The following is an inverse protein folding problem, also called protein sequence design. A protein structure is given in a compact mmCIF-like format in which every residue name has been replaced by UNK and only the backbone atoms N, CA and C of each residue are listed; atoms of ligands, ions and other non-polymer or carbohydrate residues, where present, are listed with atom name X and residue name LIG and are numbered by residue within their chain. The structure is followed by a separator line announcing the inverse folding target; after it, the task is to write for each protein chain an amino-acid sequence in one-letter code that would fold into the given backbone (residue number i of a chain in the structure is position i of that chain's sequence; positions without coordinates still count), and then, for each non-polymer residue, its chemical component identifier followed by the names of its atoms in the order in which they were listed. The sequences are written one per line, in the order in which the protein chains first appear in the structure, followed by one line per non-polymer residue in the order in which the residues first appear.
data_IF_507825061801
#
_entry.id   IF_507825061801
#
_cell.length_a   1.000
_cell.length_b   1.000
_cell.length_c   1.000
_cell.angle_alpha   90.00
_cell.angle_beta   90.00
_cell.angle_gamma   90.00
#
_symmetry.space_group_name_H-M   'P 1'
#
loop_
_entity.id
_entity.type
_entity.pdbx_description
1 polymer ?
#
# COMPACT_ATOMS: atom_id res chain seq x y z
N UNK A 1 -3.94 -15.29 -4.18
CA UNK A 1 -5.31 -14.65 -5.48
C UNK A 1 -6.51 -15.34 -5.91
N UNK A 2 -7.46 -15.02 -5.26
CA UNK A 2 -8.80 -15.69 -5.52
C UNK A 2 -9.68 -16.25 -6.34
N UNK A 3 -10.45 -16.84 -6.70
CA UNK A 3 -10.81 -17.64 -7.95
C UNK A 3 -12.67 -17.05 -7.71
N UNK A 4 -12.86 -16.50 -8.76
CA UNK A 4 -14.38 -16.09 -8.90
C UNK A 4 -14.92 -16.83 -9.93
N UNK A 5 -16.57 -16.84 -9.93
CA UNK A 5 -17.37 -16.50 -11.34
C UNK A 5 -17.48 -15.85 -11.58
N UNK A 6 -17.64 -14.79 -12.77
CA UNK A 6 -17.84 -13.30 -13.32
C UNK A 6 -18.54 -13.92 -14.24
N UNK A 7 -19.84 -13.38 -14.60
CA UNK A 7 -20.50 -13.45 -16.24
C UNK A 7 -20.06 -15.08 -16.73
N UNK A 8 -20.59 -15.53 -15.68
CA UNK A 8 -19.93 -16.93 -16.04
C UNK A 8 -19.02 -17.77 -16.74
N UNK A 9 -18.07 -17.02 -16.11
CA UNK A 9 -16.40 -17.85 -16.39
C UNK A 9 -15.96 -17.49 -15.24
N UNK A 10 -15.11 -18.41 -15.07
CA UNK A 10 -13.82 -18.64 -13.95
C UNK A 10 -12.72 -17.41 -14.21
N UNK A 11 -12.64 -16.84 -13.02
CA UNK A 11 -11.56 -15.77 -13.14
C UNK A 11 -10.99 -15.66 -12.30
N UNK A 12 -9.19 -15.83 -12.86
CA UNK A 12 -8.66 -15.75 -10.98
C UNK A 12 -8.18 -14.83 -11.30
N UNK A 13 -8.34 -13.60 -9.71
CA UNK A 13 -8.00 -12.09 -9.70
C UNK A 13 -6.50 -12.48 -8.61
N UNK A 14 -5.49 -11.51 -8.88
CA UNK A 14 -4.87 -11.34 -7.71
C UNK A 14 -5.53 -10.24 -6.98
N UNK A 15 -5.20 -10.60 -5.46
CA UNK A 15 -5.75 -9.65 -3.91
C UNK A 15 -5.92 -8.60 -4.11
N UNK A 16 -3.66 -8.36 -3.90
CA UNK A 16 -3.36 -7.12 -4.79
C UNK A 16 -3.77 -6.01 -5.45
N UNK A 17 -4.19 -6.37 -6.53
CA UNK A 17 -4.85 -5.39 -7.66
C UNK A 17 -6.74 -5.31 -7.24
N UNK A 18 -7.16 -5.71 -6.11
CA UNK A 18 -8.46 -5.25 -5.67
C UNK A 18 -8.24 -4.49 -4.59
N UNK A 19 -9.27 -3.15 -4.86
CA UNK A 19 -9.70 -2.23 -4.21
C UNK A 19 -10.48 -2.30 -2.99
N UNK A 20 -11.43 -2.92 -3.47
CA UNK A 20 -12.70 -3.11 -2.85
C UNK A 20 -13.87 -4.17 -3.27
N UNK A 21 -14.90 -4.44 -2.15
CA UNK A 21 -15.44 -5.26 -2.97
C UNK A 21 -17.02 -4.76 -1.76
N UNK A 22 -18.17 -4.09 -3.14
CA UNK A 22 -18.73 -3.29 -2.81
C UNK A 22 -20.50 -4.32 -3.16
N UNK A 23 -21.71 -4.62 -2.39
CA UNK A 23 -22.80 -4.71 -2.33
C UNK A 23 -24.00 -4.01 -2.98
N UNK A 24 -24.31 -4.16 -4.04
CA UNK A 24 -25.40 -3.19 -5.01
C UNK A 24 -26.25 -3.43 -5.42
N UNK A 25 -27.65 -3.70 -4.64
CA UNK A 25 -28.81 -4.34 -5.25
C UNK A 25 -28.58 -5.67 -5.24
N UNK A 26 -28.36 -6.76 -4.33
CA UNK A 26 -27.75 -8.07 -3.96
C UNK A 26 -26.87 -8.57 -4.66
N UNK A 27 -26.26 -7.55 -5.94
CA UNK A 27 -24.95 -8.48 -6.45
C UNK A 27 -23.90 -7.98 -5.62
N UNK A 28 -22.91 -8.45 -5.61
CA UNK A 28 -21.27 -8.36 -5.17
C UNK A 28 -20.45 -8.13 -6.36
N UNK A 29 -20.06 -7.04 -6.33
CA UNK A 29 -18.96 -6.38 -6.86
C UNK A 29 -17.75 -6.14 -6.73
N UNK A 30 -16.98 -6.52 -7.69
CA UNK A 30 -14.98 -6.44 -7.15
C UNK A 30 -14.81 -5.35 -7.84
N UNK A 31 -14.27 -4.36 -7.29
CA UNK A 31 -13.27 -3.40 -7.78
C UNK A 31 -12.05 -3.71 -7.79
N UNK A 32 -11.68 -3.23 -9.07
CA UNK A 32 -9.48 -3.82 -9.25
C UNK A 32 -9.10 -2.70 -9.94
N UNK A 33 -8.26 -2.59 -9.46
CA UNK A 33 -7.09 -1.25 -10.43
C UNK A 33 -6.98 -1.35 -11.75
N UNK A 34 -7.56 0.07 -12.29
CA UNK A 34 -7.48 0.34 -13.51
C UNK A 34 -8.81 0.81 -14.11
N UNK A 35 -9.77 0.09 -12.82
CA UNK A 35 -11.02 0.71 -12.97
C UNK A 35 -12.25 -0.56 -13.68
N UNK A 36 -11.47 -1.72 -13.48
CA UNK A 36 -12.41 -3.49 -13.93
C UNK A 36 -13.19 -3.36 -12.63
N UNK A 37 -14.52 -3.92 -12.79
CA UNK A 37 -15.27 -4.24 -11.70
C UNK A 37 -15.93 -5.75 -12.81
N UNK A 38 -15.72 -6.75 -11.53
CA UNK A 38 -16.14 -8.10 -11.34
C UNK A 38 -17.23 -8.21 -10.94
N UNK A 39 -18.30 -8.23 -11.24
CA UNK A 39 -19.90 -9.23 -10.20
C UNK A 39 -20.01 -10.07 -10.19
N UNK A 40 -20.18 -10.65 -9.01
CA UNK A 40 -19.88 -12.26 -8.27
C UNK A 40 -20.73 -12.84 -7.82
N UNK A 41 -21.49 -14.25 -7.82
CA UNK A 41 -22.39 -14.65 -7.21
C UNK A 41 -21.71 -15.25 -5.51
N UNK A 42 -21.05 -14.96 -5.47
CA UNK A 42 -20.49 -15.04 -3.90
C UNK A 42 -20.84 -13.59 -2.92
N UNK A 43 -20.99 -14.75 -1.96
CA UNK A 43 -21.41 -13.70 -0.67
C UNK A 43 -20.09 -12.78 -0.02
N UNK A 44 -20.09 -12.01 0.54
CA UNK A 44 -19.55 -11.59 1.13
C UNK A 44 -19.12 -11.63 2.11
N UNK A 45 -19.56 -12.32 3.06
CA UNK A 45 -18.78 -13.24 4.28
C UNK A 45 -18.02 -14.57 3.59
N UNK A 46 -18.08 -15.02 2.50
CA UNK A 46 -17.19 -15.82 1.56
C UNK A 46 -16.06 -15.23 0.91
N UNK A 47 -16.44 -13.87 0.36
CA UNK A 47 -15.59 -13.46 0.02
C UNK A 47 -14.42 -12.42 1.11
N UNK A 48 -14.94 -12.17 2.41
CA UNK A 48 -14.22 -11.79 3.71
C UNK A 48 -13.22 -13.01 3.91
N UNK A 49 -13.65 -14.43 4.19
CA UNK A 49 -12.64 -14.82 4.34
C UNK A 49 -11.16 -15.41 3.22
N UNK A 50 -11.63 -15.04 1.69
CA UNK A 50 -10.94 -15.67 0.66
C UNK A 50 -10.07 -14.63 0.15
N UNK A 51 -10.05 -13.58 0.49
CA UNK A 51 -9.64 -12.07 0.44
C UNK A 51 -8.31 -12.25 1.85
N UNK A 52 -8.73 -12.65 2.94
CA UNK A 52 -7.20 -12.53 4.27
C UNK A 52 -7.96 -11.70 4.54
N UNK A 53 -6.44 -11.14 5.61
CA UNK A 53 -6.21 -9.83 6.80
C UNK A 53 -5.98 -8.76 6.24
N UNK A 54 -5.37 -8.46 4.76
CA UNK A 54 -5.03 -7.52 3.97
C UNK A 54 -6.63 -6.38 3.90
N UNK A 55 -7.63 -7.01 4.52
CA UNK A 55 -8.84 -6.48 4.06
C UNK A 55 -10.30 -6.30 5.61
N UNK A 56 -10.79 -4.92 5.18
CA UNK A 56 -11.24 -4.38 6.40
C UNK A 56 -12.78 -4.03 6.39
N UNK A 57 -13.86 -4.87 6.25
CA UNK A 57 -15.25 -4.24 6.48
C UNK A 57 -15.70 -3.53 7.50
N UNK A 58 -15.93 -2.75 6.19
CA UNK A 58 -15.68 -1.38 6.93
C UNK A 58 -17.86 -0.59 7.05
N UNK A 59 -18.15 -1.57 6.29
CA UNK A 59 -20.07 -1.90 7.03
C UNK A 59 -20.38 -2.97 5.92
N UNK A 60 -21.85 -3.55 6.41
CA UNK A 60 -22.47 -4.55 6.11
C UNK A 60 -22.11 -4.99 4.39
N UNK A 61 -21.50 -4.33 3.57
CA UNK A 61 -22.11 -4.61 1.92
C UNK A 61 -20.88 -4.01 1.61
N UNK A 62 -19.86 -3.69 2.28
CA UNK A 62 -18.58 -3.03 1.59
C UNK A 62 -17.40 -3.81 2.50
N UNK A 63 -16.29 -4.55 1.91
CA UNK A 63 -14.97 -4.46 2.31
C UNK A 63 -13.51 -3.46 1.92
N UNK A 64 -12.60 -3.20 2.36
CA UNK A 64 -11.62 -2.33 1.51
C UNK A 64 -10.88 -2.57 1.86
N UNK A 65 -9.18 -2.69 0.50
CA UNK A 65 -8.28 -3.30 0.86
C UNK A 65 -7.01 -2.48 1.27
N UNK A 66 -6.82 -2.64 2.46
CA UNK A 66 -5.97 -1.69 3.84
C UNK A 66 -4.92 -0.70 2.80
N UNK A 67 -4.43 -1.31 1.85
CA UNK A 67 -3.56 -0.99 0.84
C UNK A 67 -4.68 -0.02 -0.37
N UNK A 68 -5.36 0.11 -0.33
CA UNK A 68 -6.26 1.07 -1.16
C UNK A 68 -6.79 2.27 -0.41
N UNK A 69 -6.25 2.26 0.65
CA UNK A 69 -6.84 3.47 1.70
C UNK A 69 -5.68 4.65 1.47
N UNK A 70 -6.24 5.51 1.12
CA UNK A 70 -5.41 6.77 1.54
C UNK A 70 -5.73 7.38 2.90
N UNK A 71 -7.00 7.83 3.08
CA UNK A 71 -7.12 8.35 4.56
C UNK A 71 -9.00 7.80 4.49
N UNK A 72 -8.89 7.91 6.48
CA UNK A 72 -10.43 7.92 6.97
C UNK A 72 -10.45 9.22 7.59
N UNK A 73 -11.34 9.84 7.12
CA UNK A 73 -12.06 11.25 7.75
C UNK A 73 -13.58 10.83 7.73
N UNK A 74 -14.69 11.71 6.68
CA UNK A 74 -16.00 11.38 7.23
C UNK A 74 -16.58 10.25 5.73
N UNK A 75 -15.56 10.17 5.03
CA UNK A 75 -15.44 8.85 4.27
C UNK A 75 -14.49 8.03 4.41
N UNK A 76 -14.41 6.97 3.79
CA UNK A 76 -12.99 6.16 3.19
C UNK A 76 -12.64 6.41 2.32
N UNK A 77 -11.25 7.61 1.88
CA UNK A 77 -10.99 7.80 0.37
C UNK A 77 -9.83 7.20 -0.38
N UNK A 78 -9.95 6.57 -1.21
CA UNK A 78 -9.02 5.89 -1.71
C UNK A 78 -7.65 6.14 -2.64
N UNK A 79 -7.01 5.14 -2.84
CA UNK A 79 -5.26 6.24 -3.54
C UNK A 79 -6.14 6.76 -5.11
N UNK A 80 -7.09 5.84 -5.74
CA UNK A 80 -7.62 6.07 -6.89
C UNK A 80 -8.18 7.15 -6.82
N UNK A 81 -8.42 8.15 -5.99
CA UNK A 81 -9.67 9.02 -5.47
C UNK A 81 -11.37 8.66 -5.35
N UNK A 82 -11.26 7.37 -5.19
CA UNK A 82 -13.23 7.20 -5.19
C UNK A 82 -12.81 7.34 -3.54
N UNK A 83 -14.39 7.75 -3.11
CA UNK A 83 -14.89 7.49 -1.30
C UNK A 83 -15.88 7.00 -1.28
N UNK A 84 -15.51 5.86 0.17
CA UNK A 84 -16.42 5.00 0.12
C UNK A 84 -17.15 5.34 1.74
N UNK A 85 -18.35 5.06 1.63
CA UNK A 85 -19.33 5.27 2.86
C UNK A 85 -18.51 4.42 4.35
N UNK A 86 -18.64 4.35 5.49
CA UNK A 86 -18.38 3.63 6.13
C UNK A 86 -19.50 3.55 7.49
N UNK A 87 -19.34 2.46 8.14
CA UNK A 87 -20.64 2.69 9.50
C UNK A 87 -19.82 3.91 10.73
N UNK A 88 -20.07 4.63 11.20
CA UNK A 88 -19.90 5.93 11.46
C UNK A 88 -19.33 5.44 13.32
N UNK A 89 -20.17 4.59 13.88
CA UNK A 89 -19.75 4.08 14.96
C UNK A 89 -18.93 3.10 14.71
N UNK A 90 -18.28 2.85 13.99
CA UNK A 90 -16.64 1.93 13.76
C UNK A 90 -15.70 2.55 13.90
N UNK A 91 -15.95 4.08 13.72
CA UNK A 91 -14.87 4.65 12.87
C UNK A 91 -13.11 4.25 13.58
N UNK A 92 -13.09 4.69 14.81
CA UNK A 92 -12.61 3.83 16.12
C UNK A 92 -11.81 2.74 15.48
N UNK A 93 -12.73 1.82 15.20
CA UNK A 93 -12.07 0.08 15.21
C UNK A 93 -11.56 0.04 13.68
N UNK A 94 -12.62 0.95 12.50
CA UNK A 94 -12.02 0.82 11.34
C UNK A 94 -10.74 1.10 11.19
N UNK A 95 -10.31 2.27 11.69
CA UNK A 95 -8.90 2.87 12.14
C UNK A 95 -7.75 2.11 12.63
N UNK A 96 -8.47 1.51 13.79
CA UNK A 96 -7.56 0.54 14.75
C UNK A 96 -6.90 -0.31 13.35
N UNK A 97 -8.17 -1.00 12.85
CA UNK A 97 -8.20 -2.12 12.08
C UNK A 97 -6.74 -1.82 10.70
N UNK A 98 -7.31 -0.05 10.37
CA UNK A 98 -6.35 -0.09 9.10
C UNK A 98 -4.72 0.24 9.40
N UNK A 99 -4.63 0.81 10.40
CA UNK A 99 -3.04 0.87 10.97
C UNK A 99 -2.27 -0.91 11.61
N UNK A 100 -3.48 -1.40 11.90
CA UNK A 100 -2.74 -2.52 12.41
C UNK A 100 -2.56 -3.49 11.33
N UNK A 101 -3.33 -3.54 10.14
CA UNK A 101 -3.18 -4.09 8.54
C UNK A 101 -1.96 -3.76 7.78
N UNK A 102 -1.54 -1.90 8.26
CA UNK A 102 -0.49 -1.80 7.36
C UNK A 102 0.68 -2.08 8.09
N UNK A 103 0.79 -1.91 9.11
CA UNK A 103 1.99 -2.61 9.89
C UNK A 103 2.02 -4.18 9.82
N UNK A 104 1.11 -4.80 9.77
CA UNK A 104 1.15 -6.22 9.58
C UNK A 104 1.83 -6.19 7.96
N UNK A 105 1.52 -5.86 7.41
CA UNK A 105 1.65 -6.01 5.75
C UNK A 105 3.03 -5.81 5.58
N UNK A 106 3.40 -4.18 5.88
CA UNK A 106 4.54 -4.00 6.59
C UNK A 106 5.61 -5.02 6.37
N UNK A 107 5.60 -5.32 7.71
CA UNK A 107 6.15 -6.97 8.40
C UNK A 107 6.65 -8.16 8.19
N UNK A 108 5.47 -8.28 6.91
CA UNK A 108 5.08 -9.43 5.90
C UNK A 108 5.59 -9.51 4.92
N UNK A 109 6.05 -7.96 4.62
CA UNK A 109 7.17 -7.87 3.01
C UNK A 109 8.30 -7.68 3.75
N UNK A 110 9.07 -7.52 5.14
CA UNK A 110 10.28 -7.39 5.24
C UNK A 110 10.47 -9.10 5.57
N UNK A 111 9.38 -10.02 5.61
CA UNK A 111 9.74 -11.48 5.97
C UNK A 111 10.03 -12.03 4.72
N UNK A 112 9.68 -11.78 3.62
CA UNK A 112 9.47 -12.31 2.10
C UNK A 112 10.39 -12.04 1.09
N UNK A 113 11.74 -11.99 1.95
CA UNK A 113 13.39 -11.91 1.09
C UNK A 113 13.28 -9.96 0.81
N UNK A 114 13.06 -9.31 1.39
CA UNK A 114 12.93 -7.61 1.18
C UNK A 114 14.79 -7.88 1.57
N UNK A 115 15.38 -7.10 0.73
CA UNK A 115 16.73 -6.77 1.33
C UNK A 115 16.94 -6.19 2.71
N UNK A 116 17.70 -6.84 3.33
CA UNK A 116 17.90 -5.61 4.70
C UNK A 116 19.96 -5.45 4.59
N UNK A 117 20.70 -6.18 3.99
CA UNK A 117 21.87 -4.94 3.69
C UNK A 117 22.01 -4.27 2.43
N UNK A 118 22.71 -3.48 2.61
CA UNK A 118 23.38 -2.88 1.16
C UNK A 118 23.41 -3.71 -0.27
N UNK A 119 24.08 -4.70 0.62
CA UNK A 119 24.72 -5.54 -1.13
C UNK A 119 23.04 -6.14 -1.47
N UNK A 120 22.32 -6.09 -1.01
CA UNK A 120 21.06 -7.25 -0.56
C UNK A 120 20.35 -5.76 -1.64
N UNK A 121 20.06 -4.76 -0.87
CA UNK A 121 19.55 -3.84 -1.99
C UNK A 121 20.26 -3.44 -3.72
N UNK A 122 21.39 -3.67 -3.66
CA UNK A 122 21.80 -3.00 -4.25
C UNK A 122 21.35 -4.86 -5.53
N UNK A 123 21.59 -5.66 -4.86
CA UNK A 123 21.18 -6.75 -5.84
C UNK A 123 19.99 -7.17 -6.32
N UNK A 124 19.01 -6.35 -5.17
CA UNK A 124 17.54 -6.28 -5.71
C UNK A 124 17.10 -6.03 -6.54
N UNK A 125 17.84 -4.41 -6.80
CA UNK A 125 17.24 -3.40 -7.52
C UNK A 125 18.06 -3.15 -8.75
N UNK A 126 19.14 -3.81 -8.96
CA UNK A 126 20.05 -4.41 -10.00
C UNK A 126 19.68 -3.72 -11.42
N UNK A 127 18.67 -4.46 -11.31
CA UNK A 127 17.89 -3.78 -13.15
C UNK A 127 17.27 -1.99 -13.25
N UNK A 128 17.48 -1.36 -11.73
CA UNK A 128 17.00 -0.14 -12.14
C UNK A 128 18.19 0.75 -11.79
N UNK A 129 19.52 0.31 -11.66
CA UNK A 129 20.64 0.78 -11.97
C UNK A 129 20.57 2.11 -13.01
N UNK A 130 20.40 1.38 -14.32
CA UNK A 130 20.49 2.39 -15.19
C UNK A 130 19.33 3.19 -16.08
N UNK A 131 18.57 3.22 -15.26
CA UNK A 131 17.46 3.98 -15.45
C UNK A 131 17.37 5.50 -15.87
N UNK A 132 16.94 6.08 -16.63
CA UNK A 132 17.34 7.30 -16.65
C UNK A 132 16.56 8.57 -16.28
N UNK A 133 16.01 7.94 -15.25
CA UNK A 133 14.92 8.90 -14.05
C UNK A 133 15.81 8.33 -12.62
N UNK A 134 15.77 9.40 -11.48
CA UNK A 134 15.75 9.07 -10.23
C UNK A 134 14.97 7.56 -9.42
N UNK A 135 15.59 6.83 -8.84
CA UNK A 135 14.65 5.83 -8.50
C UNK A 135 15.19 5.27 -7.27
N UNK A 136 14.78 5.42 -5.63
CA UNK A 136 15.23 5.23 -4.89
C UNK A 136 14.00 4.33 -4.09
N UNK A 137 14.84 3.57 -2.82
CA UNK A 137 13.91 2.64 -1.64
C UNK A 137 14.15 3.74 -0.64
N UNK A 138 13.45 3.55 0.25
CA UNK A 138 13.58 4.65 1.10
C UNK A 138 12.58 3.71 2.68
N UNK A 139 13.36 3.71 3.91
CA UNK A 139 12.95 3.38 4.95
C UNK A 139 12.30 4.53 5.88
N UNK A 140 10.92 4.30 6.33
CA UNK A 140 10.08 5.22 6.75
C UNK A 140 10.09 5.18 8.10
N UNK A 141 11.02 6.33 9.06
CA UNK A 141 10.77 6.24 10.24
C UNK A 141 9.64 6.90 10.85
N UNK A 142 9.34 6.12 11.95
CA UNK A 142 8.01 6.14 12.68
C UNK A 142 7.95 6.75 14.28
N UNK A 143 7.66 7.87 14.82
CA UNK A 143 7.74 7.83 15.86
C UNK A 143 6.67 7.00 16.61
N UNK A 144 6.33 6.68 18.31
CA UNK A 144 5.50 6.37 19.37
C UNK A 144 4.29 6.11 19.02
N UNK A 145 3.46 7.79 18.47
CA UNK A 145 2.32 7.38 17.93
C UNK A 145 1.93 7.15 16.14
N UNK A 146 3.18 6.60 15.26
CA UNK A 146 3.08 5.89 14.20
C UNK A 146 2.70 7.00 13.42
N UNK A 147 3.32 8.09 13.51
CA UNK A 147 3.33 9.18 12.14
C UNK A 147 4.96 8.95 11.81
N UNK A 148 4.95 9.29 10.36
CA UNK A 148 6.15 9.20 9.84
C UNK A 148 6.71 10.57 9.93
N UNK A 149 8.12 10.66 10.35
CA UNK A 149 8.62 11.92 11.10
C UNK A 149 10.07 11.80 9.97
N UNK A 150 10.32 10.89 9.57
CA UNK A 150 11.79 10.92 8.73
C UNK A 150 11.97 9.60 7.85
N UNK A 151 12.51 9.68 6.58
CA UNK A 151 13.14 8.32 6.33
C UNK A 151 14.81 8.06 5.88
N UNK A 152 14.92 6.99 5.89
CA UNK A 152 16.43 6.59 5.54
C UNK A 152 16.36 6.04 3.95
N UNK A 153 17.35 7.25 2.92
CA UNK A 153 17.57 6.04 2.05
C UNK A 153 18.39 4.63 2.06
N UNK A 154 17.61 3.67 1.23
CA UNK A 154 18.14 2.41 1.70
C UNK A 154 18.52 1.99 -0.15
N UNK A 155 18.14 2.32 -1.29
CA UNK A 155 18.55 2.25 -2.36
C UNK A 155 18.26 3.49 -3.14
N UNK A 156 19.49 3.77 -4.20
CA UNK A 156 19.59 4.89 -5.46
C UNK A 156 20.34 4.60 -5.97
N UNK A 157 19.40 4.87 -7.61
CA UNK A 157 20.20 4.82 -8.67
C UNK A 157 20.97 6.05 -9.29
N UNK A 158 22.45 5.88 -10.11
CA UNK A 158 22.79 6.75 -10.43
C UNK A 158 22.39 8.18 -11.10
N UNK A 159 20.90 8.04 -11.62
CA UNK A 159 19.91 9.23 -11.73
C UNK A 159 19.86 10.10 -10.31
N UNK A 160 19.64 9.38 -9.73
CA UNK A 160 18.79 9.95 -7.96
C UNK A 160 20.74 10.68 -7.38
N UNK A 161 21.73 10.14 -7.68
CA UNK A 161 23.21 10.90 -7.04
C UNK A 161 23.14 12.20 -7.78
N UNK A 162 22.83 12.45 -9.72
CA UNK A 162 22.70 12.99 -9.88
C UNK A 162 21.89 14.54 -9.83
N UNK A 163 20.19 13.50 -9.25
CA UNK A 163 19.57 14.84 -9.14
C UNK A 163 19.59 15.42 -7.43
N UNK A 164 20.43 15.01 -6.85
CA UNK A 164 20.61 15.41 -5.69
C UNK A 164 21.75 16.39 -4.95
N UNK A 165 22.68 16.18 -6.56
CA UNK A 165 23.99 16.56 -6.52
C UNK A 165 24.99 15.98 -5.14
N UNK A 166 24.74 14.78 -5.30
CA UNK A 166 25.10 13.88 -4.07
C UNK A 166 26.26 12.85 -4.46
N UNK A 167 27.05 11.76 -3.80
CA UNK A 167 26.90 10.83 -3.86
C UNK A 167 26.72 10.06 -3.35
N UNK A 168 26.14 8.78 -4.15
CA UNK A 168 25.07 7.44 -3.28
C UNK A 168 25.84 6.82 -2.13
N UNK A 169 27.80 6.91 -1.57
CA UNK A 169 27.60 6.79 -0.36
C UNK A 169 26.85 8.07 0.61
N UNK A 170 27.15 9.14 0.38
CA UNK A 170 26.53 10.16 0.95
C UNK A 170 24.98 10.07 1.44
N UNK A 171 24.23 9.44 0.38
CA UNK A 171 22.78 9.20 0.59
C UNK A 171 22.49 8.06 1.21
N UNK A 172 22.95 6.83 0.92
CA UNK A 172 22.38 5.50 1.31
C UNK A 172 22.83 5.57 3.23
N UNK A 173 22.01 5.03 3.65
CA UNK A 173 21.97 5.37 5.06
C UNK A 173 21.82 6.35 5.62
N UNK A 174 21.43 7.76 5.24
CA UNK A 174 21.16 8.90 5.93
C UNK A 174 20.32 9.04 5.93
N UNK A 175 19.69 9.61 6.97
CA UNK A 175 17.64 9.98 6.97
C UNK A 175 17.88 11.54 5.98
N UNK A 176 16.80 11.31 5.97
CA UNK A 176 16.27 12.75 4.91
C UNK A 176 16.55 14.06 5.45
N UNK A 177 15.58 14.05 6.97
CA UNK A 177 16.21 15.59 7.85
C UNK A 177 17.47 15.52 8.09
N UNK A 178 18.51 14.62 8.26
CA UNK A 178 19.89 14.68 8.44
C UNK A 178 20.49 15.35 7.46
N UNK A 179 20.26 14.98 5.96
CA UNK A 179 20.95 15.17 5.19
C UNK A 179 20.27 16.76 4.68
N UNK A 180 18.96 17.05 4.97
CA UNK A 180 18.56 18.54 4.10
C UNK A 180 18.00 19.26 4.93
N UNK A 181 17.96 19.26 6.39
CA UNK A 181 17.77 20.29 8.03
C UNK A 181 17.96 21.29 7.68
N UNK A 182 18.63 21.93 6.49
CA UNK A 182 18.97 23.16 6.15
C UNK A 182 18.39 23.80 5.16
N UNK A 183 17.40 22.76 3.90
CA UNK A 183 16.92 23.45 3.24
C UNK A 183 15.44 24.51 3.41
N UNK A 184 15.20 24.30 4.76
CA UNK A 184 14.40 25.40 5.45
C UNK A 184 14.55 27.10 5.50
N UNK A 185 15.30 27.01 5.57
CA UNK A 185 15.99 28.65 5.27
C UNK A 185 16.04 29.36 4.62
N UNK A 186 15.68 29.11 3.80
CA UNK A 186 15.94 30.52 2.22
C UNK A 186 14.31 30.90 1.78
#
# INVERSE_FOLDING_TARGET
HITIISSGRKIVLNTGTILYVLMTNKIVEIHVSGGKIYPTRMTLPELEKELGDGFIKVHRGCIVSAMAIHNISDNINLNNGESLIYTIRKKNQIIEQFYSKQKSIISNFRKEGIPTTDEDYRKYYSSFENLPFAFTDIEMVFNDESHAVDWIFRYGNSALAKLEKMSLEQLLGSSFGGLFSNMDSK
#
